data_IF_467746469250
#
_entry.id   IF_467746469250
#
_cell.length_a   1.000
_cell.length_b   1.000
_cell.length_c   1.000
_cell.angle_alpha   90.00
_cell.angle_beta   90.00
_cell.angle_gamma   90.00
#
_symmetry.space_group_name_H-M   'P 1'
#
loop_
_entity.id
_entity.type
_entity.pdbx_description
1 polymer ?
#
# COMPACT_ATOMS: atom_id res chain seq x y z
N UNK A 1 21.75 44.17 -31.79
CA UNK A 1 20.69 45.39 -31.05
C UNK A 1 20.04 45.22 -30.33
N UNK A 2 19.57 44.81 -28.80
CA UNK A 2 18.79 45.10 -27.76
C UNK A 2 17.49 44.15 -28.03
N UNK A 3 16.73 45.11 -28.78
CA UNK A 3 15.64 44.45 -28.89
C UNK A 3 15.39 43.58 -29.85
N UNK A 4 16.34 42.91 -30.37
CA UNK A 4 15.94 41.71 -31.74
C UNK A 4 16.44 40.29 -30.41
N UNK A 5 17.23 40.88 -29.22
CA UNK A 5 16.92 39.66 -28.31
C UNK A 5 15.96 39.62 -27.42
N UNK A 6 15.30 41.13 -27.06
CA UNK A 6 13.77 41.14 -26.18
C UNK A 6 12.77 40.09 -26.99
N UNK A 7 12.51 40.34 -28.13
CA UNK A 7 11.89 39.75 -29.42
C UNK A 7 12.01 38.44 -29.15
N UNK A 8 13.50 37.75 -29.43
CA UNK A 8 13.77 36.61 -29.21
C UNK A 8 13.07 35.58 -27.71
N UNK A 9 13.61 36.51 -26.45
CA UNK A 9 12.93 35.97 -25.16
C UNK A 9 11.31 36.38 -25.27
N UNK A 10 10.93 37.10 -25.67
CA UNK A 10 9.33 37.36 -25.70
C UNK A 10 8.38 36.34 -26.41
N UNK A 11 9.38 35.89 -27.34
CA UNK A 11 8.66 34.86 -28.88
C UNK A 11 8.93 33.57 -27.99
N UNK A 12 10.21 33.37 -27.11
CA UNK A 12 10.54 31.92 -26.68
C UNK A 12 9.80 31.35 -25.44
N UNK A 13 9.70 32.58 -23.99
CA UNK A 13 8.49 32.48 -23.08
C UNK A 13 7.37 32.45 -23.92
N UNK A 14 6.86 32.85 -24.72
CA UNK A 14 5.66 33.02 -25.67
C UNK A 14 5.11 31.24 -25.97
N UNK A 15 6.22 30.75 -26.40
CA UNK A 15 5.95 29.06 -27.27
C UNK A 15 6.56 28.53 -25.99
N UNK A 16 7.28 28.74 -24.76
CA UNK A 16 7.00 27.79 -23.36
C UNK A 16 5.94 27.69 -22.78
N UNK A 17 5.21 29.03 -22.72
CA UNK A 17 3.48 29.55 -22.45
C UNK A 17 2.46 28.32 -22.79
N UNK A 18 2.68 28.67 -24.53
CA UNK A 18 1.86 28.25 -24.95
C UNK A 18 1.77 26.90 -24.71
N UNK A 19 2.75 26.14 -24.92
CA UNK A 19 2.94 24.61 -24.51
C UNK A 19 2.80 24.43 -23.12
N UNK A 20 3.17 25.17 -21.82
CA UNK A 20 2.29 24.69 -20.51
C UNK A 20 1.25 25.01 -20.83
N UNK A 21 0.75 26.12 -21.09
CA UNK A 21 -1.00 26.29 -20.94
C UNK A 21 -1.62 25.33 -21.80
N UNK A 22 -1.09 24.35 -22.88
CA UNK A 22 -2.01 23.38 -23.31
C UNK A 22 -1.88 22.34 -22.43
N UNK A 23 -0.58 21.97 -21.82
CA UNK A 23 -0.47 20.70 -21.04
C UNK A 23 -1.40 21.07 -19.89
N UNK A 24 -1.82 21.70 -19.13
CA UNK A 24 -2.77 22.22 -17.91
C UNK A 24 -4.18 22.35 -18.42
N UNK A 25 -4.13 22.71 -19.32
CA UNK A 25 -5.54 22.70 -20.22
C UNK A 25 -5.72 21.07 -20.54
N UNK A 26 -4.78 20.36 -21.01
CA UNK A 26 -4.97 18.85 -21.22
C UNK A 26 -5.39 18.25 -19.84
N UNK A 27 -4.38 18.65 -18.87
CA UNK A 27 -4.64 18.38 -17.01
C UNK A 27 -6.28 18.30 -16.96
N UNK A 28 -6.12 19.29 -17.16
CA UNK A 28 -7.80 20.08 -16.67
C UNK A 28 -8.73 18.96 -17.00
N UNK A 29 -8.82 18.65 -18.50
CA UNK A 29 -9.95 17.88 -19.26
C UNK A 29 -9.43 16.40 -18.68
N UNK A 30 -8.36 16.06 -18.72
CA UNK A 30 -8.07 14.31 -18.10
C UNK A 30 -8.59 14.47 -16.63
N UNK A 31 -8.50 15.57 -15.23
CA UNK A 31 -8.98 15.49 -14.35
C UNK A 31 -10.58 15.38 -14.53
N UNK A 32 -11.34 16.12 -15.10
CA UNK A 32 -12.88 15.75 -15.51
C UNK A 32 -13.37 14.37 -16.50
N UNK A 33 -12.27 13.99 -17.26
CA UNK A 33 -12.65 12.57 -17.64
C UNK A 33 -12.64 11.70 -16.69
N UNK A 34 -11.45 11.42 -15.60
CA UNK A 34 -11.36 10.79 -14.64
C UNK A 34 -12.68 10.80 -13.39
N UNK A 35 -12.56 12.02 -13.73
CA UNK A 35 -14.06 12.26 -12.25
C UNK A 35 -14.97 11.36 -12.74
N UNK A 36 -15.51 11.46 -13.90
CA UNK A 36 -16.55 10.93 -14.94
C UNK A 36 -16.69 9.19 -14.89
N UNK A 37 -15.49 9.26 -15.07
CA UNK A 37 -14.81 7.47 -15.47
C UNK A 37 -15.02 6.99 -13.69
N UNK A 38 -14.52 7.57 -13.22
CA UNK A 38 -14.81 7.24 -11.75
C UNK A 38 -16.29 7.02 -11.13
N UNK A 39 -17.05 7.97 -11.73
CA UNK A 39 -18.75 7.84 -11.20
C UNK A 39 -19.49 6.55 -12.07
N UNK A 40 -18.88 7.06 -13.45
CA UNK A 40 -19.86 5.85 -14.27
C UNK A 40 -19.11 4.31 -13.97
N UNK A 41 -18.14 4.18 -13.26
CA UNK A 41 -17.57 2.78 -12.94
C UNK A 41 -18.31 2.66 -11.98
N UNK A 42 -18.58 3.62 -10.69
CA UNK A 42 -19.52 2.93 -9.50
C UNK A 42 -20.70 3.41 -9.47
N UNK A 43 -21.50 4.00 -10.73
CA UNK A 43 -22.96 3.88 -10.99
C UNK A 43 -23.40 5.14 -9.91
N UNK A 44 -22.45 5.98 -10.02
CA UNK A 44 -23.20 6.87 -9.07
C UNK A 44 -23.18 7.95 -9.99
N UNK A 45 -24.10 9.00 -9.92
CA UNK A 45 -24.67 10.47 -10.75
C UNK A 45 -23.63 11.74 -9.95
N UNK A 46 -23.41 11.51 -8.99
CA UNK A 46 -22.64 12.47 -8.33
C UNK A 46 -21.76 12.00 -7.46
N UNK A 47 -20.88 12.85 -6.61
CA UNK A 47 -19.98 12.55 -5.36
C UNK A 47 -21.04 11.70 -4.29
N UNK A 48 -21.01 11.54 -3.33
CA UNK A 48 -21.89 11.04 -2.33
C UNK A 48 -21.47 12.08 -1.26
N UNK A 49 -22.97 12.54 -0.31
CA UNK A 49 -22.22 13.55 0.58
C UNK A 49 -21.17 12.76 1.32
N UNK A 50 -19.98 13.62 1.73
CA UNK A 50 -19.03 13.50 2.95
C UNK A 50 -19.92 13.33 3.85
N UNK A 51 -20.06 12.53 4.91
CA UNK A 51 -20.44 12.47 5.87
C UNK A 51 -18.97 13.39 6.63
N UNK A 52 -19.40 14.58 7.09
CA UNK A 52 -18.41 15.62 7.68
C UNK A 52 -18.95 15.76 8.96
N UNK A 53 -18.28 14.41 9.90
CA UNK A 53 -18.86 13.68 11.03
C UNK A 53 -17.96 14.89 12.01
N UNK A 54 -18.63 15.83 12.88
CA UNK A 54 -17.72 16.83 13.75
C UNK A 54 -17.03 16.03 14.18
N UNK A 55 -15.61 16.35 14.31
CA UNK A 55 -14.24 15.33 14.86
C UNK A 55 -13.25 15.41 14.21
N UNK A 56 -12.07 14.56 14.99
CA UNK A 56 -11.03 14.02 14.14
C UNK A 56 -11.36 12.57 13.36
N UNK A 57 -10.78 12.55 12.04
CA UNK A 57 -11.42 11.87 11.20
C UNK A 57 -11.44 10.30 12.22
N UNK A 58 -12.47 9.50 12.32
CA UNK A 58 -11.89 8.34 12.86
C UNK A 58 -11.36 7.07 11.87
N UNK A 59 -9.98 6.41 12.57
CA UNK A 59 -9.36 5.43 11.84
C UNK A 59 -10.64 4.34 11.23
N UNK A 60 -10.34 3.87 9.81
CA UNK A 60 -10.59 3.02 9.37
C UNK A 60 -10.65 1.71 9.89
N UNK A 61 -11.59 1.08 10.11
CA UNK A 61 -11.96 -0.36 10.21
C UNK A 61 -10.81 -1.34 10.14
N UNK A 62 -9.99 -2.25 11.03
CA UNK A 62 -8.59 -3.22 10.56
C UNK A 62 -9.05 -3.74 9.46
N UNK A 63 -10.34 -4.17 9.23
CA UNK A 63 -10.62 -5.61 8.52
C UNK A 63 -10.67 -4.92 7.18
N UNK A 64 -11.45 -3.57 7.24
CA UNK A 64 -11.18 -2.81 5.85
C UNK A 64 -9.83 -2.42 5.23
N UNK A 65 -9.41 -2.37 6.15
CA UNK A 65 -7.98 -1.86 5.82
C UNK A 65 -6.94 -2.95 5.50
N UNK A 66 -7.09 -4.14 5.99
CA UNK A 66 -6.43 -5.05 5.52
C UNK A 66 -6.68 -6.00 4.16
N UNK A 67 -8.42 -5.54 4.27
CA UNK A 67 -9.02 -6.12 2.96
C UNK A 67 -8.51 -4.97 1.58
N UNK A 68 -8.24 -4.15 1.81
CA UNK A 68 -7.55 -2.81 0.73
C UNK A 68 -6.33 -3.27 0.91
N UNK A 69 -5.32 -3.48 1.23
CA UNK A 69 -3.89 -3.91 1.38
C UNK A 69 -3.83 -5.11 0.98
N UNK A 70 -4.61 -6.35 1.17
CA UNK A 70 -4.50 -7.62 0.10
C UNK A 70 -4.95 -7.19 -1.05
N UNK A 71 -6.11 -6.69 -1.48
CA UNK A 71 -6.54 -6.15 -2.54
C UNK A 71 -5.27 -5.84 -3.61
N UNK A 72 -4.80 -4.44 -2.89
CA UNK A 72 -3.65 -3.71 -3.87
C UNK A 72 -2.48 -4.64 -4.37
N UNK A 73 -1.66 -5.71 -3.03
CA UNK A 73 -1.02 -6.40 -3.34
C UNK A 73 -1.27 -7.46 -4.57
N UNK A 74 -2.43 -7.99 -4.42
CA UNK A 74 -2.86 -9.06 -5.45
C UNK A 74 -2.71 -8.43 -6.36
N UNK A 75 -2.98 -6.90 -6.93
CA UNK A 75 -3.18 -5.84 -8.74
C UNK A 75 -2.06 -6.19 -8.61
N UNK A 76 -1.19 -5.57 -7.82
CA UNK A 76 0.55 -5.58 -7.85
C UNK A 76 0.93 -6.79 -8.54
N UNK A 77 0.72 -7.84 -8.23
CA UNK A 77 1.56 -9.32 -8.58
C UNK A 77 1.16 -9.12 -10.07
N UNK A 78 -0.49 -8.92 -10.42
CA UNK A 78 -1.29 -9.22 -11.47
C UNK A 78 -0.68 -8.25 -12.46
N UNK A 79 -0.14 -7.46 -12.31
CA UNK A 79 -0.35 -5.91 -12.72
C UNK A 79 0.93 -6.57 -14.44
N UNK A 80 1.85 -7.37 -13.57
CA UNK A 80 2.81 -7.51 -14.79
C UNK A 80 2.48 -8.61 -15.86
N UNK A 81 1.04 -9.66 -15.42
CA UNK A 81 0.61 -10.23 -16.05
C UNK A 81 -0.61 -10.41 -16.91
N UNK A 82 -1.38 -8.44 -16.83
CA UNK A 82 -2.67 -8.15 -16.99
C UNK A 82 -2.81 -8.58 -19.01
N UNK A 83 -4.14 -9.10 -18.89
CA UNK A 83 -4.51 -9.11 -20.41
C UNK A 83 -5.53 -8.01 -20.24
N UNK A 84 -5.70 -7.25 -21.20
CA UNK A 84 -6.66 -6.25 -21.87
C UNK A 84 -7.59 -6.29 -20.97
N UNK A 85 -8.22 -4.98 -20.58
CA UNK A 85 -9.46 -5.23 -19.62
C UNK A 85 -10.88 -5.59 -20.29
N UNK A 86 -11.33 -6.77 -20.15
CA UNK A 86 -12.65 -7.12 -20.74
C UNK A 86 -13.66 -5.76 -20.77
N UNK A 87 -14.24 -5.36 -22.35
CA UNK A 87 -14.64 -4.56 -22.08
C UNK A 87 -16.73 -5.03 -21.99
N UNK A 88 -16.95 -6.47 -21.24
CA UNK A 88 -17.84 -6.45 -20.33
C UNK A 88 -17.61 -6.34 -18.86
N UNK A 89 -16.54 -5.55 -18.35
CA UNK A 89 -16.24 -5.57 -16.97
C UNK A 89 -15.86 -4.25 -16.91
N UNK A 90 -16.69 -3.44 -16.77
CA UNK A 90 -16.37 -1.86 -17.14
C UNK A 90 -16.92 -1.08 -15.74
N UNK A 91 -18.02 -2.01 -14.91
CA UNK A 91 -18.32 -1.88 -13.78
C UNK A 91 -17.43 -1.98 -12.43
N UNK A 92 -17.27 -1.05 -11.51
CA UNK A 92 -16.48 -1.73 -10.13
C UNK A 92 -17.03 -2.81 -9.67
N UNK A 93 -15.87 -3.73 -9.28
CA UNK A 93 -17.22 -4.52 -7.67
C UNK A 93 -17.04 -5.07 -6.69
N UNK A 94 -17.94 -5.22 -5.86
CA UNK A 94 -17.73 -4.99 -4.60
C UNK A 94 -16.41 -6.00 -3.86
N UNK A 95 -15.56 -5.81 -2.94
CA UNK A 95 -14.83 -6.84 -2.77
C UNK A 95 -15.51 -7.03 -1.13
N UNK A 96 -15.46 -8.48 -1.14
CA UNK A 96 -15.69 -9.44 0.09
C UNK A 96 -14.86 -10.27 0.72
N UNK A 97 -14.61 -10.14 2.23
CA UNK A 97 -13.36 -11.35 2.61
C UNK A 97 -14.06 -12.73 3.34
N UNK A 98 -14.22 -13.99 3.22
CA UNK A 98 -14.55 -14.82 4.16
C UNK A 98 -13.20 -15.31 4.83
N UNK A 99 -12.84 -15.28 5.93
CA UNK A 99 -11.76 -15.81 6.74
C UNK A 99 -11.94 -17.82 6.37
N UNK A 100 -11.03 -18.35 6.02
CA UNK A 100 -11.26 -19.71 6.25
C UNK A 100 -11.24 -20.06 7.73
N UNK A 101 -11.72 -21.53 8.02
CA UNK A 101 -11.83 -22.22 9.41
C UNK A 101 -10.02 -22.85 9.25
N UNK A 102 -9.31 -22.74 9.83
CA UNK A 102 -8.06 -23.85 9.86
C UNK A 102 -8.78 -24.99 10.52
N UNK A 103 -8.49 -26.11 9.69
CA UNK A 103 -8.81 -27.91 10.53
C UNK A 103 -7.53 -27.86 11.78
N UNK A 104 -8.62 -27.60 12.76
CA UNK A 104 -8.24 -27.98 14.29
C UNK A 104 -7.18 -27.46 15.38
N UNK A 105 -7.30 -26.78 15.43
CA UNK A 105 -6.87 -26.20 17.16
C UNK A 105 -7.92 -26.38 17.65
N UNK A 106 -8.39 -28.22 18.14
CA UNK A 106 -9.23 -29.02 18.71
C UNK A 106 -8.79 -28.21 20.44
N UNK A 107 -9.65 -27.75 21.00
CA UNK A 107 -9.24 -27.49 22.38
C UNK A 107 -8.84 -28.34 23.28
N UNK A 108 -7.44 -28.62 23.74
CA UNK A 108 -6.60 -29.85 24.27
C UNK A 108 -6.65 -28.92 25.80
N UNK A 109 -7.67 -28.63 26.61
CA UNK A 109 -7.59 -28.61 27.90
C UNK A 109 -6.59 -30.15 28.31
N UNK A 110 -5.14 -30.06 28.17
CA UNK A 110 -4.16 -31.27 28.44
C UNK A 110 -3.13 -30.53 29.40
N UNK A 111 -3.69 -30.71 30.73
CA UNK A 111 -2.67 -31.13 31.82
C UNK A 111 -1.44 -29.72 31.99
N UNK A 112 -1.95 -29.34 33.93
CA UNK A 112 -1.14 -28.89 34.46
C UNK A 112 -0.04 -30.04 34.79
N UNK A 113 1.27 -30.15 34.80
CA UNK A 113 1.86 -31.04 35.22
C UNK A 113 2.91 -30.01 35.82
N UNK A 114 2.35 -30.19 37.25
CA UNK A 114 3.63 -29.63 38.41
C UNK A 114 4.19 -31.02 38.88
N UNK A 115 5.82 -30.97 38.02
CA UNK A 115 6.52 -31.78 38.63
C UNK A 115 7.50 -30.70 39.57
N UNK A 116 7.14 -31.59 40.74
CA UNK A 116 7.79 -31.04 41.92
C UNK A 116 9.06 -32.34 41.83
N UNK A 117 10.41 -31.67 42.05
CA UNK A 117 11.52 -31.97 42.96
C UNK A 117 12.62 -32.81 42.37
N UNK A 118 13.45 -32.02 42.31
CA UNK A 118 14.73 -33.22 42.88
C UNK A 118 16.03 -32.38 43.27
N UNK A 119 16.49 -31.70 44.23
CA UNK A 119 18.03 -31.81 44.02
C UNK A 119 19.06 -32.66 43.99
N UNK A 120 20.31 -32.49 43.33
CA UNK A 120 21.24 -33.03 43.29
C UNK A 120 22.39 -32.35 42.86
N UNK A 121 23.33 -31.34 43.31
CA UNK A 121 24.44 -31.25 43.06
C UNK A 121 25.34 -32.37 43.10
N UNK A 122 26.61 -32.00 41.84
CA UNK A 122 27.41 -32.52 42.42
C UNK A 122 28.52 -31.58 41.47
N UNK A 123 29.74 -31.14 41.73
CA UNK A 123 30.52 -30.36 41.65
C UNK A 123 31.75 -31.16 40.80
N UNK A 124 32.20 -30.58 39.75
CA UNK A 124 33.27 -31.05 38.75
C UNK A 124 33.97 -29.61 38.27
N UNK A 125 34.95 -29.51 38.84
CA UNK A 125 36.38 -28.81 38.88
C UNK A 125 37.14 -29.57 36.98
N UNK A 126 37.45 -28.61 36.34
CA UNK A 126 38.50 -29.15 35.10
C UNK A 126 38.27 -28.06 34.31
N UNK A 127 39.69 -27.37 34.89
CA UNK A 127 40.35 -26.06 33.95
C UNK A 127 40.97 -26.95 32.42
N UNK A 128 40.61 -26.11 31.71
CA UNK A 128 41.80 -25.97 30.65
C UNK A 128 41.45 -25.24 29.53
N UNK A 129 42.59 -23.92 29.56
CA UNK A 129 42.91 -23.25 28.30
C UNK A 129 43.65 -23.79 27.22
N UNK A 130 42.71 -22.79 25.93
CA UNK A 130 43.63 -22.62 25.22
C UNK A 130 42.74 -22.04 23.89
N UNK A 131 43.60 -20.32 23.88
CA UNK A 131 44.01 -20.06 22.63
C UNK A 131 43.69 -19.58 21.93
N UNK A 132 43.27 -17.83 21.60
CA UNK A 132 44.01 -17.21 20.62
C UNK A 132 43.33 -17.13 19.29
N UNK A 133 42.28 -16.55 18.71
CA UNK A 133 42.14 -15.79 17.43
C UNK A 133 41.31 -14.73 17.12
N UNK A 134 41.80 -12.94 17.22
CA UNK A 134 41.23 -12.32 16.64
C UNK A 134 41.59 -12.03 15.67
N UNK A 135 39.72 -11.76 14.78
CA UNK A 135 39.73 -11.35 13.56
C UNK A 135 39.59 -9.96 13.26
N UNK A 136 39.75 -9.09 12.17
CA UNK A 136 40.10 -7.51 12.06
C UNK A 136 38.76 -6.88 12.14
N UNK A 137 38.81 -5.89 12.91
CA UNK A 137 38.11 -4.81 12.21
C UNK A 137 38.88 -3.51 11.69
N UNK A 138 38.15 -2.85 10.91
CA UNK A 138 39.01 -2.07 9.98
C UNK A 138 39.39 -1.95 8.29
#
# INVERSE_FOLDING_TARGET
SPLLLVAVLGSARGLSSCRSLDLEAARLKRIEAVRGQILSKLRLPAPPAAEEEPGPPRPLPEDVRALYNSTRELLRQRARLRPAPDPQEYYGKELLRFPMETPGEGEGTRGHCGDTGRDRGTQGHGDSAALAGPGPAG
#
